data_IF_993827058975
#
_entry.id   IF_993827058975
#
_cell.length_a   1.000
_cell.length_b   1.000
_cell.length_c   1.000
_cell.angle_alpha   90.00
_cell.angle_beta   90.00
_cell.angle_gamma   90.00
#
_symmetry.space_group_name_H-M   'P 1'
#
loop_
_entity.id
_entity.type
_entity.pdbx_description
1 polymer ?
#
# COMPACT_ATOMS: atom_id res chain seq x y z
N UNK A 1 0.78 -23.57 36.88
CA UNK A 1 0.57 -23.53 35.49
C UNK A 1 -0.90 -22.31 35.39
N UNK A 2 -0.80 -21.52 35.00
CA UNK A 2 -1.59 -20.36 34.75
C UNK A 2 -2.31 -20.82 33.46
N UNK A 3 -3.68 -21.19 33.83
CA UNK A 3 -4.59 -21.71 32.13
C UNK A 3 -4.53 -20.56 31.32
N UNK A 4 -4.19 -20.51 30.29
CA UNK A 4 -4.57 -19.81 29.22
C UNK A 4 -5.99 -19.79 29.09
N UNK A 5 -6.56 -18.60 29.94
CA UNK A 5 -8.17 -18.48 28.98
C UNK A 5 -8.50 -17.59 28.08
N UNK A 6 -9.21 -17.91 26.64
CA UNK A 6 -9.54 -17.12 26.01
C UNK A 6 -10.02 -15.79 26.20
N UNK A 7 -9.39 -15.31 25.65
CA UNK A 7 -9.95 -13.65 25.31
C UNK A 7 -10.02 -13.18 24.63
N UNK A 8 -11.56 -13.33 24.40
CA UNK A 8 -11.91 -13.06 22.65
C UNK A 8 -11.48 -11.27 22.28
N UNK A 9 -11.80 -10.41 23.53
CA UNK A 9 -11.45 -8.74 23.31
C UNK A 9 -9.91 -8.61 22.33
N UNK A 10 -8.88 -9.55 22.96
CA UNK A 10 -7.86 -8.88 22.53
C UNK A 10 -7.89 -9.30 21.08
N UNK A 11 -8.47 -10.30 20.71
CA UNK A 11 -8.68 -10.27 19.33
C UNK A 11 -9.35 -9.87 18.54
N UNK A 12 -10.52 -9.18 19.02
CA UNK A 12 -10.88 -8.28 18.44
C UNK A 12 -10.35 -6.36 18.31
N UNK A 13 -9.98 -6.36 19.36
CA UNK A 13 -9.04 -5.03 19.37
C UNK A 13 -8.10 -4.88 18.24
N UNK A 14 -7.23 -6.24 17.93
CA UNK A 14 -6.42 -6.20 17.28
C UNK A 14 -7.33 -6.42 15.29
N UNK A 15 -8.23 -6.62 15.40
CA UNK A 15 -8.99 -6.70 14.05
C UNK A 15 -9.36 -5.39 13.44
N UNK A 16 -9.89 -4.69 15.08
CA UNK A 16 -10.68 -3.18 14.98
C UNK A 16 -8.97 -2.56 14.48
N UNK A 17 -7.47 -2.46 14.73
CA UNK A 17 -6.72 -1.75 14.46
C UNK A 17 -6.52 -2.52 12.74
N UNK A 18 -6.39 -3.88 12.34
CA UNK A 18 -6.38 -3.73 11.39
C UNK A 18 -7.39 -3.46 9.75
N UNK A 19 -8.36 -3.26 10.56
CA UNK A 19 -9.59 -2.29 9.80
C UNK A 19 -9.35 -0.96 9.64
N UNK A 20 -9.08 -0.30 10.50
CA UNK A 20 -8.27 1.20 10.60
C UNK A 20 -7.08 0.94 9.47
N UNK A 21 -6.30 0.25 9.47
CA UNK A 21 -5.20 -0.32 8.79
C UNK A 21 -5.28 -0.24 7.26
N UNK A 22 -6.69 -0.80 6.76
CA UNK A 22 -6.98 -1.01 6.02
C UNK A 22 -7.61 -0.09 5.03
N UNK A 23 -8.47 1.18 5.90
CA UNK A 23 -9.19 2.44 5.79
C UNK A 23 -8.02 3.45 5.32
N UNK A 24 -7.05 2.77 6.01
CA UNK A 24 -6.02 4.07 5.87
C UNK A 24 -5.23 3.94 4.07
N UNK A 25 -5.06 2.83 4.19
CA UNK A 25 -4.39 1.73 2.77
C UNK A 25 -5.15 2.46 1.64
N UNK A 26 -6.73 2.22 1.75
CA UNK A 26 -7.37 2.37 0.47
C UNK A 26 -7.57 3.68 0.08
N UNK A 27 -7.39 5.03 1.37
CA UNK A 27 -7.88 5.91 1.13
C UNK A 27 -6.59 6.73 1.01
N UNK A 28 -5.15 6.20 1.49
CA UNK A 28 -3.87 7.04 0.65
C UNK A 28 -3.92 6.55 -0.92
N UNK A 29 -4.20 5.43 -1.18
CA UNK A 29 -3.91 4.67 -2.90
C UNK A 29 -5.19 5.53 -3.28
N UNK A 30 -6.89 5.51 -3.06
CA UNK A 30 -7.03 6.70 -3.73
C UNK A 30 -6.60 7.61 -3.93
N UNK A 31 -6.23 8.61 -3.69
CA UNK A 31 -6.10 10.40 -3.56
C UNK A 31 -4.81 9.93 -4.31
N UNK A 32 -3.92 9.06 -4.35
CA UNK A 32 -2.32 9.05 -4.93
C UNK A 32 -3.38 8.78 -6.43
N UNK A 33 -4.49 7.84 -6.66
CA UNK A 33 -4.59 7.48 -8.13
C UNK A 33 -5.23 9.15 -8.52
N UNK A 34 -6.36 9.81 -7.46
CA UNK A 34 -6.86 10.76 -8.39
C UNK A 34 -5.43 12.04 -8.53
N UNK A 35 -4.54 12.00 -7.84
CA UNK A 35 -3.07 12.65 -8.41
C UNK A 35 -2.82 12.67 -9.12
N UNK A 36 -2.45 11.18 -9.55
CA UNK A 36 -2.18 10.61 -10.90
C UNK A 36 -2.50 10.98 -12.13
N UNK A 37 -4.18 11.43 -12.02
CA UNK A 37 -4.44 11.73 -13.13
C UNK A 37 -4.53 12.64 -13.61
N UNK A 38 -4.84 13.95 -12.21
CA UNK A 38 -5.02 15.31 -12.05
C UNK A 38 -3.52 15.84 -12.78
N UNK A 39 -2.55 15.52 -13.01
CA UNK A 39 -1.43 16.12 -12.30
C UNK A 39 -0.63 15.24 -13.83
N UNK A 40 -1.20 14.50 -14.33
CA UNK A 40 -0.67 13.48 -15.39
C UNK A 40 0.56 14.29 -16.56
N UNK A 41 -0.09 15.57 -16.79
CA UNK A 41 0.72 16.45 -18.55
C UNK A 41 2.08 17.15 -16.93
N UNK A 42 1.78 17.08 -16.03
CA UNK A 42 3.08 17.54 -15.08
C UNK A 42 4.31 16.72 -14.55
N UNK A 43 4.03 15.34 -14.58
CA UNK A 43 4.42 14.36 -14.44
C UNK A 43 4.81 13.55 -15.25
N UNK A 44 5.58 13.93 -16.45
CA UNK A 44 5.75 13.21 -17.34
C UNK A 44 6.50 11.84 -17.72
N UNK A 45 5.85 10.91 -18.01
CA UNK A 45 6.79 9.29 -17.68
C UNK A 45 6.50 8.59 -16.74
N UNK A 46 5.52 9.63 -15.50
CA UNK A 46 5.35 8.40 -14.54
C UNK A 46 4.07 7.51 -14.74
N UNK A 47 2.84 7.80 -15.80
CA UNK A 47 1.35 7.52 -16.01
C UNK A 47 2.01 7.04 -17.37
N UNK A 48 1.43 6.02 -18.00
CA UNK A 48 0.92 5.13 -19.71
C UNK A 48 -0.29 5.44 -19.40
N UNK A 49 -0.30 5.51 -21.18
CA UNK A 49 -1.59 6.29 -21.70
C UNK A 49 -2.40 5.27 -21.91
N UNK A 50 -2.58 3.81 -21.12
CA UNK A 50 -3.34 3.16 -20.78
C UNK A 50 -3.79 2.92 -19.56
N UNK A 51 -2.87 3.40 -18.27
CA UNK A 51 -3.45 3.86 -17.00
C UNK A 51 -4.43 5.19 -17.48
N UNK A 52 -3.72 6.22 -17.93
CA UNK A 52 -5.16 6.76 -18.16
C UNK A 52 -6.25 6.97 -19.05
N UNK A 53 -6.05 5.87 -19.90
CA UNK A 53 -7.58 5.23 -20.38
C UNK A 53 -8.20 4.61 -19.59
N UNK A 54 -7.90 3.77 -19.01
CA UNK A 54 -8.92 2.98 -17.99
C UNK A 54 -8.90 4.11 -16.65
N UNK A 55 -8.06 4.90 -16.31
CA UNK A 55 -8.62 5.88 -15.43
C UNK A 55 -9.98 6.43 -15.87
N UNK A 56 -9.78 7.70 -16.67
CA UNK A 56 -10.65 8.29 -17.11
C UNK A 56 -12.32 7.32 -17.40
N UNK A 57 -12.48 6.65 -17.29
CA UNK A 57 -13.67 5.55 -17.25
C UNK A 57 -14.03 5.63 -15.58
N UNK A 58 -13.05 6.39 -14.77
CA UNK A 58 -13.21 5.34 -13.29
C UNK A 58 -14.23 7.00 -12.98
N UNK A 59 -14.25 8.08 -13.31
CA UNK A 59 -14.16 9.51 -12.37
C UNK A 59 -15.30 9.80 -11.87
N UNK A 60 -16.14 8.61 -11.61
CA UNK A 60 -17.33 8.88 -11.43
C UNK A 60 -18.22 8.08 -10.18
N UNK A 61 -17.24 7.14 -9.95
CA UNK A 61 -17.51 5.93 -8.68
C UNK A 61 -16.77 5.88 -7.90
N UNK A 62 -17.09 5.32 -6.53
CA UNK A 62 -16.21 5.26 -5.44
C UNK A 62 -15.71 3.50 -5.76
N UNK A 63 -14.38 3.64 -6.14
CA UNK A 63 -13.04 2.46 -6.72
C UNK A 63 -13.24 2.07 -5.86
N UNK A 64 -12.93 0.73 -5.97
CA UNK A 64 -12.56 -0.21 -4.76
C UNK A 64 -10.71 -0.43 -4.73
N UNK A 65 -10.27 -1.18 -3.83
CA UNK A 65 -9.16 -1.18 -3.27
C UNK A 65 -8.48 -2.16 -4.89
N UNK A 66 -9.09 -3.10 -5.31
CA UNK A 66 -8.73 -4.30 -6.40
C UNK A 66 -8.87 -2.89 -7.33
N UNK A 67 -9.43 -2.04 -8.18
CA UNK A 67 -9.89 -1.67 -9.25
C UNK A 67 -8.77 -0.50 -9.24
N UNK A 68 -7.77 0.11 -7.40
CA UNK A 68 -7.31 0.71 -7.62
C UNK A 68 -5.96 0.50 -8.14
N UNK A 69 -5.64 -0.87 -7.24
CA UNK A 69 -4.70 -1.68 -7.17
C UNK A 69 -4.33 -1.83 -8.90
N UNK A 70 -5.31 -2.23 -9.35
CA UNK A 70 -5.33 -2.68 -10.86
C UNK A 70 -4.38 -1.69 -11.94
N UNK A 71 -5.09 -0.29 -11.13
CA UNK A 71 -4.61 0.65 -11.85
C UNK A 71 -3.35 0.90 -11.58
N UNK A 72 -2.79 1.28 -10.44
CA UNK A 72 -1.48 1.69 -9.82
C UNK A 72 -0.46 0.48 -10.22
N UNK A 73 -1.07 -0.50 -11.08
CA UNK A 73 0.23 -1.37 -11.54
C UNK A 73 0.83 -1.43 -13.15
N UNK A 74 0.05 0.03 -13.34
CA UNK A 74 -0.03 -0.27 -14.85
C UNK A 74 1.09 1.22 -15.04
N UNK A 75 1.33 1.30 -13.91
CA UNK A 75 2.77 2.20 -13.45
C UNK A 75 4.05 1.69 -13.36
N UNK A 76 4.71 1.84 -14.45
CA UNK A 76 6.05 1.02 -14.74
C UNK A 76 7.45 1.39 -13.96
N UNK A 77 6.93 2.73 -13.15
CA UNK A 77 7.70 3.04 -11.96
C UNK A 77 7.51 2.30 -10.09
N UNK A 78 5.88 1.52 -10.83
CA UNK A 78 5.35 1.17 -9.30
C UNK A 78 5.52 -0.41 -9.53
N UNK A 79 6.88 -0.65 -8.92
CA UNK A 79 7.30 -2.29 -9.24
C UNK A 79 6.80 -3.15 -7.83
N UNK A 80 5.24 -2.83 -7.33
CA UNK A 80 5.30 -4.09 -6.08
C UNK A 80 3.95 -4.58 -6.27
N UNK A 81 3.87 -5.20 -7.65
CA UNK A 81 2.65 -5.85 -8.08
C UNK A 81 2.29 -7.19 -7.21
N UNK A 82 2.95 -7.78 -6.76
CA UNK A 82 3.09 -9.22 -5.82
C UNK A 82 3.12 -9.00 -4.28
N UNK A 83 3.44 -7.45 -3.86
CA UNK A 83 2.73 -7.22 -2.67
C UNK A 83 1.61 -6.43 -2.42
N UNK A 84 1.19 -5.75 -3.39
CA UNK A 84 -0.29 -5.41 -4.01
C UNK A 84 -1.49 -6.66 -4.09
N UNK A 85 -1.30 -7.40 -4.35
CA UNK A 85 -1.38 -8.87 -4.49
C UNK A 85 -2.04 -9.46 -3.53
N UNK A 86 -0.86 -9.70 -2.34
CA UNK A 86 -0.69 -10.38 -1.67
C UNK A 86 -1.97 -9.36 -0.56
N UNK A 87 -1.64 -8.39 -0.01
CA UNK A 87 -2.16 -7.21 0.24
C UNK A 87 -3.58 -7.18 0.24
N UNK A 88 -4.18 -7.52 -1.00
CA UNK A 88 -5.55 -7.29 -1.56
C UNK A 88 -6.35 -8.68 -0.96
N UNK A 89 -5.41 -9.62 -1.07
CA UNK A 89 -6.15 -11.28 -1.17
C UNK A 89 -6.08 -11.06 0.57
N UNK A 90 -5.14 -10.83 1.26
CA UNK A 90 -5.60 -10.76 3.09
C UNK A 90 -6.44 -9.58 3.35
N UNK A 91 -7.06 -8.68 2.43
CA UNK A 91 -7.95 -7.42 3.20
C UNK A 91 -9.17 -8.28 2.72
N UNK A 92 -9.37 -9.22 1.71
CA UNK A 92 -10.58 -9.53 1.01
C UNK A 92 -10.88 -11.03 2.13
N UNK A 93 -9.61 -11.63 3.27
CA UNK A 93 -10.16 -12.75 3.87
C UNK A 93 -10.25 -11.99 5.32
N UNK A 94 -10.06 -10.48 5.53
CA UNK A 94 -10.28 -9.55 6.68
C UNK A 94 -11.66 -9.51 6.65
N UNK A 95 -12.09 -8.56 5.37
CA UNK A 95 -13.61 -8.48 5.29
C UNK A 95 -14.31 -9.21 5.10
N UNK A 96 -14.69 -10.29 4.67
CA UNK A 96 -15.34 -11.16 3.95
C UNK A 96 -14.87 -12.69 4.84
N UNK A 97 -13.80 -13.11 5.25
CA UNK A 97 -13.84 -14.63 5.82
C UNK A 97 -13.33 -14.66 7.31
N UNK A 98 -13.32 -13.38 7.44
CA UNK A 98 -12.37 -13.21 9.13
C UNK A 98 -12.80 -14.49 10.08
N UNK A 99 -14.47 -13.85 10.19
CA UNK A 99 -15.09 -14.67 11.39
C UNK A 99 -15.23 -15.97 10.90
N UNK A 100 -15.54 -15.99 10.13
CA UNK A 100 -15.89 -17.74 9.75
C UNK A 100 -14.17 -18.50 9.46
N UNK A 101 -13.33 -18.37 9.08
CA UNK A 101 -12.08 -18.53 9.04
C UNK A 101 -11.39 -18.90 10.47
N UNK A 102 -11.55 -17.82 11.08
CA UNK A 102 -10.41 -17.50 12.89
C UNK A 102 -11.58 -17.55 13.68
N UNK A 103 -12.33 -17.18 14.16
CA UNK A 103 -13.61 -17.01 14.66
C UNK A 103 -15.23 -17.86 15.00
N UNK A 104 -15.01 -19.07 14.34
CA UNK A 104 -16.17 -20.10 13.94
C UNK A 104 -16.32 -20.85 15.62
N UNK A 105 -14.86 -20.99 16.28
CA UNK A 105 -14.76 -21.67 17.61
C UNK A 105 -13.99 -20.90 18.42
N UNK A 106 -14.88 -21.03 20.26
CA UNK A 106 -14.20 -20.57 20.96
C UNK A 106 -13.02 -21.52 21.49
N UNK A 107 -11.85 -21.41 20.99
CA UNK A 107 -10.68 -22.30 21.01
C UNK A 107 -9.56 -21.37 21.27
N UNK A 108 -8.61 -21.39 22.42
CA UNK A 108 -7.34 -20.79 22.18
C UNK A 108 -6.46 -20.99 20.86
N UNK A 109 -6.24 -21.96 20.42
CA UNK A 109 -5.88 -22.33 18.91
C UNK A 109 -6.19 -21.59 18.21
N UNK A 110 -7.31 -20.96 17.98
CA UNK A 110 -7.85 -20.77 16.55
C UNK A 110 -7.98 -18.49 17.26
N UNK A 111 -7.84 -18.41 18.09
CA UNK A 111 -7.28 -17.28 18.70
C UNK A 111 -6.17 -17.09 18.58
N UNK A 112 -5.00 -17.32 18.74
CA UNK A 112 -3.20 -17.70 18.86
C UNK A 112 -3.58 -17.65 16.95
N UNK A 113 -4.28 -17.96 15.77
CA UNK A 113 -4.61 -18.18 14.59
C UNK A 113 -4.65 -16.67 13.99
N UNK A 114 -6.03 -16.09 14.91
CA UNK A 114 -6.76 -15.16 14.36
C UNK A 114 -5.29 -13.82 15.00
N UNK A 115 -4.95 -13.39 15.93
CA UNK A 115 -3.86 -12.38 16.79
C UNK A 115 -2.76 -12.49 15.45
N UNK A 116 -2.08 -14.00 14.87
CA UNK A 116 -0.78 -13.90 13.67
C UNK A 116 -1.08 -13.45 13.20
N UNK A 117 -2.60 -13.50 11.74
CA UNK A 117 -3.28 -12.79 11.06
C UNK A 117 -3.25 -11.61 11.43
N UNK A 118 -3.64 -11.31 12.14
CA UNK A 118 -3.64 -9.14 12.82
C UNK A 118 -2.54 -9.09 12.56
N UNK A 119 -1.53 -9.73 13.52
CA UNK A 119 -0.03 -9.10 13.45
C UNK A 119 0.71 -9.08 11.87
N UNK A 120 0.66 -10.02 11.07
CA UNK A 120 0.86 -10.28 10.12
C UNK A 120 -0.10 -9.63 8.80
N UNK A 121 -1.28 -9.02 8.98
CA UNK A 121 -1.90 -7.95 8.32
C UNK A 121 -1.13 -6.40 8.50
N UNK A 122 -0.94 -6.12 9.98
CA UNK A 122 -0.65 -4.92 10.35
C UNK A 122 0.76 -4.62 9.95
N UNK A 123 1.71 -5.86 9.90
CA UNK A 123 2.85 -5.54 9.05
C UNK A 123 2.72 -5.16 8.01
N UNK A 124 2.09 -5.88 7.08
CA UNK A 124 2.04 -5.81 5.44
C UNK A 124 0.92 -4.12 5.39
N UNK A 125 0.55 -3.69 6.47
CA UNK A 125 -0.12 -2.08 5.80
C UNK A 125 0.88 -1.84 6.20
N UNK A 126 1.35 -1.25 7.77
CA UNK A 126 2.39 -0.75 8.02
C UNK A 126 4.03 -0.50 6.34
N UNK A 127 4.18 -2.03 6.01
CA UNK A 127 5.27 -1.66 4.59
C UNK A 127 4.43 -0.98 3.45
N UNK A 128 2.93 -1.00 3.23
CA UNK A 128 2.34 -0.50 2.45
C UNK A 128 2.05 0.63 2.03
N UNK A 129 1.88 1.69 3.73
CA UNK A 129 1.89 2.85 3.84
C UNK A 129 3.56 3.41 4.28
N UNK A 130 4.63 2.57 4.59
CA UNK A 130 5.83 3.10 4.36
C UNK A 130 5.77 3.47 2.72
N UNK A 131 5.48 2.37 1.87
CA UNK A 131 6.20 2.61 0.40
C UNK A 131 5.27 3.51 -0.34
N UNK A 132 3.98 3.94 0.09
CA UNK A 132 3.43 5.05 -0.08
C UNK A 132 3.39 6.62 0.37
N UNK A 133 4.19 6.52 1.38
CA UNK A 133 4.75 7.48 1.68
C UNK A 133 5.77 7.99 1.13
N UNK A 134 6.66 6.87 0.60
CA UNK A 134 7.90 7.27 0.19
C UNK A 134 8.06 7.57 -1.61
N UNK A 135 6.99 7.11 -2.25
CA UNK A 135 6.56 7.58 -3.36
C UNK A 135 6.09 9.47 -3.14
N UNK A 136 5.34 9.15 -2.32
CA UNK A 136 4.66 10.96 -1.77
C UNK A 136 6.02 12.00 -1.77
N UNK A 137 6.89 11.45 -1.25
CA UNK A 137 8.59 12.04 -0.44
C UNK A 137 8.66 12.36 -2.19
N UNK A 138 9.16 11.26 -2.75
CA UNK A 138 9.84 11.39 -4.37
C UNK A 138 8.96 12.33 -5.44
N UNK A 139 7.19 12.96 -5.43
CA UNK A 139 6.48 13.19 -5.82
C UNK A 139 6.97 14.87 -5.79
N UNK A 140 7.28 14.89 -4.17
CA UNK A 140 7.91 16.20 -3.88
C UNK A 140 9.03 16.91 -4.00
N UNK A 141 9.55 16.04 -4.66
CA UNK A 141 11.20 16.25 -4.99
C UNK A 141 10.92 17.41 -6.01
N UNK A 142 11.90 18.94 -5.35
CA UNK A 142 11.74 19.82 -6.54
C UNK A 142 12.18 19.41 -8.12
N UNK A 143 12.08 20.35 -9.26
CA UNK A 143 12.98 19.23 -10.56
C UNK A 143 14.17 20.34 -10.26
N UNK A 144 14.77 19.27 -11.16
CA UNK A 144 16.15 20.07 -10.67
C UNK A 144 15.94 20.64 -12.39
N UNK A 145 16.98 21.72 -12.32
CA UNK A 145 17.29 22.69 -13.42
C UNK A 145 18.54 21.75 -14.26
N UNK A 146 18.57 21.99 -15.47
CA UNK A 146 19.54 21.35 -16.17
C UNK A 146 20.98 22.15 -16.12
N UNK A 147 21.08 23.49 -15.44
CA UNK A 147 22.17 24.31 -15.57
C UNK A 147 22.32 24.23 -13.74
N UNK A 148 21.62 23.59 -12.79
CA UNK A 148 22.05 23.58 -11.70
C UNK A 148 22.43 22.20 -11.25
N UNK A 149 23.11 22.50 -9.99
CA UNK A 149 23.74 21.13 -9.16
C UNK A 149 22.41 20.60 -8.53
N UNK A 150 22.29 18.90 -8.67
CA UNK A 150 21.41 18.61 -8.44
C UNK A 150 21.26 18.86 -6.74
N UNK A 151 20.26 19.90 -6.23
CA UNK A 151 19.76 20.34 -5.24
C UNK A 151 19.24 18.82 -4.46
N UNK A 152 19.63 18.61 -3.42
CA UNK A 152 18.84 17.03 -2.78
C UNK A 152 17.62 17.79 -1.81
N UNK A 153 16.56 17.82 -1.94
CA UNK A 153 15.74 18.30 -0.62
C UNK A 153 16.04 17.28 0.49
N UNK A 154 16.86 17.39 1.08
CA UNK A 154 17.52 16.13 2.65
C UNK A 154 16.27 15.64 3.50
N UNK A 155 14.96 16.68 3.91
CA UNK A 155 13.99 16.99 4.17
C UNK A 155 13.23 15.65 3.83
N UNK A 156 12.96 15.57 2.65
CA UNK A 156 12.38 14.25 1.79
C UNK A 156 13.08 12.97 1.79
N UNK A 157 14.47 12.96 1.88
CA UNK A 157 15.05 12.24 1.50
C UNK A 157 14.97 10.93 3.31
N UNK A 158 13.32 10.56 3.52
CA UNK A 158 12.82 9.99 4.84
C UNK A 158 13.76 8.12 4.44
N UNK A 159 13.61 7.44 5.21
CA UNK A 159 13.50 5.97 5.78
C UNK A 159 12.38 5.59 4.56
N UNK A 160 11.45 6.37 4.19
CA UNK A 160 10.35 5.58 3.63
C UNK A 160 10.39 5.87 2.58
N UNK A 161 11.32 7.33 2.14
CA UNK A 161 11.81 7.25 0.38
C UNK A 161 13.14 6.62 0.01
N UNK A 162 13.68 6.25 0.81
CA UNK A 162 15.07 5.05 0.43
C UNK A 162 14.47 3.84 0.36
N UNK A 163 12.95 3.53 0.98
CA UNK A 163 12.49 2.41 0.80
C UNK A 163 11.39 2.50 -0.21
N UNK A 164 11.14 3.36 -0.63
CA UNK A 164 10.36 3.92 -2.07
C UNK A 164 11.47 3.19 -3.08
N UNK A 165 12.75 3.76 -3.70
CA UNK A 165 13.62 3.84 -4.09
C UNK A 165 14.58 2.57 -4.36
N UNK A 166 14.34 1.68 -3.27
CA UNK A 166 14.93 0.23 -3.17
C UNK A 166 14.01 -0.35 -4.02
N UNK A 167 12.87 -0.56 -4.40
CA UNK A 167 11.98 -1.41 -5.09
C UNK A 167 12.08 -0.72 -6.40
N UNK A 168 12.22 0.38 -7.14
CA UNK A 168 12.36 0.93 -8.15
C UNK A 168 13.73 0.89 -8.84
N UNK A 169 14.95 0.68 -7.87
CA UNK A 169 16.37 0.05 -8.44
C UNK A 169 16.65 -1.02 -9.03
N UNK A 170 15.62 -2.15 -8.54
CA UNK A 170 15.47 -3.93 -8.79
C UNK A 170 15.32 -4.17 -10.13
N UNK A 171 14.33 -2.83 -10.73
CA UNK A 171 13.56 -2.91 -12.01
C UNK A 171 14.43 -2.71 -13.27
N UNK A 172 15.56 -2.08 -12.73
CA UNK A 172 17.04 -1.28 -14.44
C UNK A 172 17.54 -2.05 -14.05
N UNK A 173 18.13 -3.67 -14.11
CA UNK A 173 19.27 -4.46 -14.64
C UNK A 173 19.97 -4.04 -15.97
N UNK A 174 20.29 -2.71 -16.05
CA UNK A 174 21.88 -2.61 -17.23
C UNK A 174 22.47 -1.08 -16.66
N UNK A 175 21.98 -0.47 -16.09
CA UNK A 175 22.51 1.09 -15.76
C UNK A 175 23.32 0.91 -14.88
N UNK A 176 24.75 0.64 -14.56
CA UNK A 176 25.61 1.26 -13.09
C UNK A 176 25.67 2.42 -13.33
N UNK A 177 25.43 3.44 -12.00
CA UNK A 177 25.53 4.28 -11.52
C UNK A 177 27.10 4.69 -12.37
#
# INVERSE_FOLDING_TARGET
MTKEVFDPNVVFSKMGRCLVAAQRIEFVTGEILKFLIEFDKDLFGLTSAEFLQLASHSNNSKMTLGSIFRLLKLNPSLVIEEELNEYLKRRNILVHNFFTDYLHTRSISQSKKAEKFCDEFLNKSRKMESFFQGFLDFLMLPPIPEDEEPYVEESLMTDNFYYFISHFTKYYPGETI
#
